data_IF_651709256320
#
_entry.id   IF_651709256320
#
_cell.length_a   1.000
_cell.length_b   1.000
_cell.length_c   1.000
_cell.angle_alpha   90.00
_cell.angle_beta   90.00
_cell.angle_gamma   90.00
#
_symmetry.space_group_name_H-M   'P 1'
#
loop_
_entity.id
_entity.type
_entity.pdbx_description
1 polymer ?
#
# COMPACT_ATOMS: atom_id res chain seq x y z
N UNK A 1 0.54 -1.91 3.28
CA UNK A 1 1.59 -1.78 1.57
C UNK A 1 -0.42 -1.24 1.25
N UNK A 2 -0.63 -0.61 0.62
CA UNK A 2 -1.65 0.24 0.04
C UNK A 2 -1.56 -0.20 -1.68
N UNK A 3 -2.75 -0.56 -2.18
CA UNK A 3 -3.02 -0.01 -3.53
C UNK A 3 -3.56 1.41 -4.31
N UNK A 4 -2.64 2.01 -5.17
CA UNK A 4 -3.13 3.22 -5.49
C UNK A 4 -4.03 3.37 -6.89
N UNK A 5 -3.98 2.46 -7.58
CA UNK A 5 -4.46 2.42 -8.81
C UNK A 5 -5.15 1.62 -9.35
N UNK A 6 -6.60 1.18 -8.10
CA UNK A 6 -8.17 1.09 -8.00
C UNK A 6 -8.39 2.06 -7.11
N UNK A 7 -8.67 2.52 -7.16
CA UNK A 7 -9.27 3.78 -5.85
C UNK A 7 -10.79 3.74 -6.50
N UNK A 8 -11.15 3.92 -7.70
CA UNK A 8 -12.39 3.90 -8.26
C UNK A 8 -13.19 3.34 -7.35
N UNK A 9 -13.94 3.95 -6.82
CA UNK A 9 -15.62 3.21 -6.10
C UNK A 9 -15.38 2.61 -5.07
N UNK A 10 -14.35 3.82 -4.42
CA UNK A 10 -14.08 3.20 -3.16
C UNK A 10 -14.38 4.24 -2.32
N UNK A 11 -14.53 4.93 -0.86
CA UNK A 11 -13.98 5.75 -0.16
C UNK A 11 -12.92 6.43 0.21
N UNK A 12 -11.45 5.68 -0.25
CA UNK A 12 -10.12 5.78 0.07
C UNK A 12 -10.11 7.12 -0.49
N UNK A 13 -8.92 7.94 -0.12
CA UNK A 13 -8.55 9.07 -0.25
C UNK A 13 -9.18 10.43 -0.26
N UNK A 14 -10.65 9.90 0.16
CA UNK A 14 -11.61 11.19 0.90
C UNK A 14 -11.49 11.43 2.46
N UNK A 15 -11.61 12.23 3.14
CA UNK A 15 -11.97 12.81 4.20
C UNK A 15 -13.21 11.56 4.53
N UNK A 16 -13.07 11.15 5.87
CA UNK A 16 -13.99 10.05 6.46
C UNK A 16 -15.08 11.04 7.30
N UNK A 17 -16.46 10.65 6.38
CA UNK A 17 -17.82 11.38 7.11
C UNK A 17 -17.81 11.02 8.82
N UNK A 18 -18.06 12.39 8.71
CA UNK A 18 -18.61 12.78 10.62
C UNK A 18 -17.30 12.74 11.31
N UNK A 19 -15.82 12.50 10.63
CA UNK A 19 -14.98 12.73 11.42
C UNK A 19 -14.40 14.67 11.45
N UNK A 20 -14.49 15.14 12.96
CA UNK A 20 -14.17 16.64 12.73
C UNK A 20 -12.66 16.62 12.66
N UNK A 21 -11.73 15.58 12.45
CA UNK A 21 -10.25 15.97 12.22
C UNK A 21 -10.08 16.04 10.74
N UNK A 22 -10.82 15.59 10.16
CA UNK A 22 -10.70 15.73 8.86
C UNK A 22 -9.99 14.80 8.39
N UNK A 23 -9.53 13.59 9.16
CA UNK A 23 -8.58 12.14 8.54
C UNK A 23 -8.97 12.10 7.05
N UNK A 24 -7.89 11.38 6.54
CA UNK A 24 -8.20 11.14 5.10
C UNK A 24 -8.27 9.25 5.13
N UNK A 25 -9.94 8.39 4.58
CA UNK A 25 -9.78 7.47 4.57
C UNK A 25 -8.69 6.75 3.90
N UNK A 26 -7.90 5.90 4.25
CA UNK A 26 -6.80 5.23 3.78
C UNK A 26 -7.06 3.49 2.89
N UNK A 27 -6.86 3.38 1.85
CA UNK A 27 -7.36 1.89 0.94
C UNK A 27 -6.71 1.05 2.34
N UNK A 28 -7.78 -0.35 1.42
CA UNK A 28 -7.26 -1.29 2.45
C UNK A 28 -5.71 -1.98 2.55
N UNK A 29 -5.37 -2.36 3.61
CA UNK A 29 -4.36 -3.09 3.25
C UNK A 29 -3.98 -4.30 2.90
N UNK A 30 -2.60 -4.34 2.31
CA UNK A 30 -2.56 -5.40 1.37
C UNK A 30 -1.44 -6.28 2.38
N UNK A 31 -1.71 -7.37 2.78
CA UNK A 31 -1.45 -8.80 3.38
C UNK A 31 -0.63 -9.94 2.58
N UNK A 32 -0.01 -10.90 2.44
CA UNK A 32 1.56 -10.16 3.33
C UNK A 32 1.95 -9.34 2.55
N UNK A 33 3.07 -8.76 3.29
CA UNK A 33 4.22 -7.77 2.11
C UNK A 33 5.01 -8.75 1.60
N UNK A 34 4.59 -9.12 0.07
CA UNK A 34 5.24 -9.96 -0.63
C UNK A 34 4.79 -9.25 -1.95
N UNK A 35 6.03 -9.61 -2.72
CA UNK A 35 6.16 -9.23 -4.33
C UNK A 35 5.16 -10.08 -4.73
N UNK A 36 4.42 -11.06 -4.34
CA UNK A 36 3.40 -12.23 -4.78
C UNK A 36 1.61 -11.67 -4.73
N UNK A 37 2.01 -10.38 -3.86
CA UNK A 37 0.57 -9.40 -3.50
C UNK A 37 0.58 -8.34 -4.57
N UNK A 38 1.07 -8.41 -5.28
CA UNK A 38 1.78 -7.33 -6.00
C UNK A 38 1.27 -7.84 -7.43
N UNK A 39 1.13 -6.78 -8.61
CA UNK A 39 1.05 -6.92 -9.65
C UNK A 39 1.73 -5.85 -10.64
N UNK A 40 2.36 -6.36 -11.82
CA UNK A 40 2.30 -5.43 -12.67
C UNK A 40 1.80 -4.60 -13.06
N UNK A 41 0.45 -4.45 -13.25
CA UNK A 41 -0.36 -3.78 -13.95
C UNK A 41 -0.96 -2.44 -12.91
N UNK A 42 0.30 -2.72 -11.72
CA UNK A 42 -0.49 -1.36 -10.73
C UNK A 42 0.23 -0.50 -10.15
N UNK A 43 -0.23 0.19 -9.15
CA UNK A 43 0.75 0.89 -8.51
C UNK A 43 0.49 0.82 -6.80
N UNK A 44 1.60 0.47 -6.42
CA UNK A 44 1.71 0.49 -4.99
C UNK A 44 2.69 1.06 -4.02
N UNK A 45 1.82 1.51 -2.35
CA UNK A 45 2.61 2.46 -1.99
C UNK A 45 2.75 1.85 -0.55
N UNK A 46 4.09 2.32 0.04
CA UNK A 46 4.91 1.80 1.43
C UNK A 46 5.46 2.86 2.39
N UNK A 47 5.33 2.59 3.58
CA UNK A 47 6.50 3.71 4.15
C UNK A 47 6.88 3.02 5.33
N UNK A 48 8.17 3.69 5.42
CA UNK A 48 9.12 2.86 6.56
C UNK A 48 9.51 3.82 7.87
N UNK A 49 8.86 4.67 7.83
CA UNK A 49 8.64 6.15 9.10
C UNK A 49 9.70 7.04 8.51
N UNK A 50 10.68 6.83 7.77
CA UNK A 50 11.54 7.69 7.18
C UNK A 50 11.08 7.99 5.93
N UNK A 51 10.59 7.33 4.84
CA UNK A 51 10.37 8.03 3.66
C UNK A 51 9.00 6.91 3.21
N UNK A 52 8.48 7.66 2.01
CA UNK A 52 7.17 7.01 1.50
C UNK A 52 7.51 6.39 -0.11
N UNK A 53 7.52 5.19 0.00
CA UNK A 53 7.94 4.84 -1.50
C UNK A 53 6.66 4.65 -2.30
N UNK A 54 6.78 4.76 -3.50
CA UNK A 54 6.00 4.40 -4.54
C UNK A 54 6.03 3.72 -5.59
N UNK A 55 5.71 2.16 -5.74
CA UNK A 55 6.25 1.52 -6.94
C UNK A 55 5.48 1.75 -7.95
N UNK A 56 5.88 1.94 -9.10
CA UNK A 56 4.69 1.89 -10.50
C UNK A 56 4.76 0.61 -11.23
N UNK A 57 4.04 -0.62 -11.76
CA UNK A 57 4.26 -1.79 -12.13
C UNK A 57 4.67 -1.42 -14.15
N UNK A 58 5.38 -1.84 -14.56
CA UNK A 58 5.49 -1.46 -16.34
C UNK A 58 3.95 -1.17 -16.88
N UNK A 59 2.95 -2.33 -16.52
CA UNK A 59 1.51 -2.15 -16.87
C UNK A 59 0.51 -1.61 -16.49
N UNK A 60 1.01 -0.29 -15.50
CA UNK A 60 0.02 0.42 -15.15
C UNK A 60 -0.61 1.03 -16.32
N UNK A 61 -1.90 1.64 -15.50
CA UNK A 61 -2.77 2.03 -16.90
C UNK A 61 -2.33 3.41 -17.05
N UNK A 62 -2.13 3.71 -18.65
CA UNK A 62 -2.16 5.18 -19.15
C UNK A 62 -3.25 5.70 -19.01
N UNK A 63 -3.93 5.81 -18.51
CA UNK A 63 -5.04 6.68 -17.43
C UNK A 63 -4.46 7.16 -15.91
N UNK A 64 -3.88 5.96 -15.40
CA UNK A 64 -3.25 6.36 -13.79
C UNK A 64 -2.40 7.48 -14.14
N UNK A 65 -1.31 6.74 -15.57
CA UNK A 65 -0.31 7.97 -15.51
C UNK A 65 -0.37 8.66 -15.93
N UNK A 66 -1.83 9.24 -17.00
CA UNK A 66 -1.63 10.28 -17.44
C UNK A 66 -2.39 11.25 -16.04
N UNK A 67 -3.40 11.15 -15.25
CA UNK A 67 -3.94 11.77 -14.27
C UNK A 67 -3.10 12.13 -13.58
N UNK A 68 -2.51 10.88 -13.12
CA UNK A 68 -1.26 11.59 -11.75
C UNK A 68 -0.02 12.40 -12.24
N UNK A 69 0.91 11.67 -13.00
CA UNK A 69 1.69 12.75 -13.37
C UNK A 69 1.86 13.35 -14.80
N UNK A 70 0.46 13.43 -15.67
CA UNK A 70 0.23 13.86 -17.02
C UNK A 70 1.36 13.44 -17.54
N UNK A 71 1.71 12.38 -17.46
CA UNK A 71 2.71 11.46 -18.68
C UNK A 71 2.10 10.35 -19.85
N UNK A 72 2.71 9.72 -20.74
CA UNK A 72 2.16 8.86 -21.30
C UNK A 72 2.63 7.55 -20.84
N UNK A 73 3.51 7.60 -20.20
CA UNK A 73 4.55 6.29 -20.10
C UNK A 73 5.23 6.61 -18.66
N UNK A 74 5.76 5.29 -18.21
CA UNK A 74 6.87 5.32 -16.88
C UNK A 74 8.25 6.06 -17.22
N UNK A 75 9.07 6.26 -18.18
CA UNK A 75 10.43 6.87 -18.54
C UNK A 75 9.95 8.01 -18.17
N UNK A 76 8.80 8.63 -18.95
CA UNK A 76 8.77 10.38 -18.58
C UNK A 76 8.30 10.74 -17.35
N UNK A 77 8.65 10.01 -16.34
CA UNK A 77 8.43 10.22 -14.77
C UNK A 77 9.39 11.04 -14.52
N UNK A 78 9.27 12.07 -14.14
CA UNK A 78 10.69 12.88 -13.21
C UNK A 78 10.83 12.71 -11.78
N UNK A 79 10.82 11.26 -11.84
CA UNK A 79 11.08 10.64 -10.05
C UNK A 79 12.07 11.66 -9.35
N UNK A 80 12.78 12.21 -9.55
CA UNK A 80 13.47 13.03 -8.63
C UNK A 80 12.79 13.89 -8.23
N UNK A 81 12.07 14.33 -8.87
CA UNK A 81 11.00 15.85 -7.88
C UNK A 81 9.88 14.86 -6.85
N UNK A 82 9.91 13.80 -6.88
CA UNK A 82 9.50 12.86 -5.71
C UNK A 82 8.03 13.33 -5.45
N UNK A 83 7.01 14.23 -4.66
CA UNK A 83 5.90 14.99 -4.61
C UNK A 83 5.70 15.79 -5.34
N UNK A 84 6.88 16.51 -6.26
CA UNK A 84 6.32 17.58 -7.11
C UNK A 84 6.02 17.25 -8.61
N UNK A 85 6.44 15.24 -8.88
CA UNK A 85 6.39 14.67 -9.85
C UNK A 85 4.85 14.65 -9.84
N UNK A 86 3.95 14.69 -8.78
CA UNK A 86 2.44 14.43 -8.90
C UNK A 86 1.68 15.98 -9.16
N UNK A 87 1.49 15.55 -10.58
CA UNK A 87 0.73 16.77 -11.04
C UNK A 87 -0.77 16.75 -10.80
N UNK A 88 -1.05 17.85 -10.33
CA UNK A 88 -2.91 18.34 -9.91
C UNK A 88 -3.44 18.19 -11.69
N UNK A 89 -3.64 17.31 -12.48
CA UNK A 89 -4.16 17.39 -13.39
C UNK A 89 -6.13 17.88 -13.32
N UNK A 90 -6.28 18.08 -12.14
CA UNK A 90 -8.02 17.32 -11.24
C UNK A 90 -8.21 16.20 -11.73
N UNK A 91 -7.82 15.53 -12.00
CA UNK A 91 -8.48 14.04 -11.61
C UNK A 91 -8.07 13.34 -10.40
N UNK A 92 -9.36 12.70 -10.12
CA UNK A 92 -10.13 12.14 -9.46
C UNK A 92 -8.35 11.45 -8.59
N UNK A 93 -7.62 10.63 -9.34
CA UNK A 93 -6.48 9.76 -8.72
C UNK A 93 -5.51 10.43 -7.94
N UNK A 94 -4.99 11.53 -9.01
CA UNK A 94 -3.94 12.16 -8.54
C UNK A 94 -4.20 13.20 -6.69
N UNK A 95 -5.86 13.61 -6.77
CA UNK A 95 -6.36 14.28 -5.39
C UNK A 95 -5.77 12.79 -4.55
N UNK A 96 -6.93 12.26 -4.79
CA UNK A 96 -6.59 10.90 -3.87
C UNK A 96 -5.51 10.43 -3.58
N UNK A 97 -4.79 10.13 -4.75
CA UNK A 97 -3.62 9.30 -3.83
C UNK A 97 -2.23 11.06 -2.84
N UNK A 98 -2.44 12.20 -3.30
CA UNK A 98 -1.79 13.28 -2.66
C UNK A 98 -2.69 13.19 -1.08
N UNK A 99 -3.83 13.05 -1.19
CA UNK A 99 -4.46 13.43 0.19
C UNK A 99 -3.91 11.84 1.41
N UNK A 100 -3.60 10.60 0.44
CA UNK A 100 -3.24 9.53 1.24
C UNK A 100 -1.53 9.65 1.35
N UNK A 101 -1.17 10.08 0.75
CA UNK A 101 0.41 10.72 1.39
C UNK A 101 0.44 11.65 2.14
N UNK A 102 -0.58 12.64 2.01
CA UNK A 102 -0.40 13.59 3.00
C UNK A 102 -0.92 12.76 4.96
N UNK A 103 -1.67 11.97 4.67
CA UNK A 103 -2.58 11.39 5.45
C UNK A 103 -1.05 10.59 6.53
N UNK A 104 -0.64 9.77 5.38
CA UNK A 104 0.60 8.78 6.22
C UNK A 104 1.95 9.59 6.69
N UNK A 105 1.92 10.85 6.48
CA UNK A 105 3.11 12.00 6.90
C UNK A 105 2.14 12.50 8.01
N UNK A 106 1.01 12.66 7.96
CA UNK A 106 -0.12 13.29 9.38
C UNK A 106 0.27 12.40 10.20
N UNK A 107 0.33 11.15 10.26
CA UNK A 107 0.30 9.62 11.46
C UNK A 107 1.58 9.71 11.81
N UNK A 108 2.82 10.09 11.27
CA UNK A 108 4.56 10.50 11.53
C UNK A 108 4.89 11.67 12.00
N UNK A 109 5.71 11.64 13.04
CA UNK A 109 6.42 13.12 13.57
C UNK A 109 7.21 13.69 12.58
N UNK A 110 7.45 12.97 11.83
CA UNK A 110 8.88 13.63 10.24
C UNK A 110 7.79 13.37 9.52
N UNK A 111 8.96 14.57 8.62
CA UNK A 111 8.29 14.58 6.85
C UNK A 111 9.24 13.52 6.52
N UNK A 112 8.05 12.46 5.57
CA UNK A 112 8.66 11.28 5.39
C UNK A 112 8.01 11.94 3.67
N UNK A 113 9.69 12.02 2.63
CA UNK A 113 9.88 12.16 1.23
C UNK A 113 9.55 11.12 0.50
N UNK A 114 8.82 11.56 -0.89
CA UNK A 114 8.20 10.83 -1.43
C UNK A 114 9.41 10.08 -2.35
N UNK A 115 9.45 9.02 -2.87
CA UNK A 115 10.49 8.17 -3.76
C UNK A 115 9.52 7.32 -4.64
N UNK A 116 9.99 7.68 -6.00
CA UNK A 116 8.66 7.33 -7.37
C UNK A 116 9.65 5.94 -7.30
N UNK A 117 9.14 4.97 -7.60
CA UNK A 117 10.04 3.68 -8.34
C UNK A 117 9.09 2.84 -9.07
N UNK A 118 9.50 3.33 -10.77
CA UNK A 118 9.13 2.94 -11.74
C UNK A 118 9.45 1.25 -11.87
N UNK A 119 9.22 0.15 -12.62
CA UNK A 119 9.61 -0.98 -12.78
C UNK A 119 10.77 -1.08 -13.98
N UNK A 120 11.98 -1.60 -13.13
CA UNK A 120 13.07 -1.04 -13.79
C UNK A 120 13.66 -0.02 -13.39
N UNK A 121 13.53 1.28 -12.61
CA UNK A 121 14.07 2.14 -12.00
C UNK A 121 15.17 1.10 -11.24
N UNK A 122 16.56 1.69 -11.33
CA UNK A 122 17.82 1.57 -10.79
C UNK A 122 18.03 1.25 -9.41
N UNK A 123 17.28 1.69 -8.31
CA UNK A 123 16.67 1.99 -7.28
C UNK A 123 15.35 1.38 -6.50
N UNK A 124 14.95 0.16 -7.65
CA UNK A 124 13.32 -0.31 -7.21
C UNK A 124 13.91 -0.91 -6.04
N UNK A 125 14.49 -1.87 -6.03
CA UNK A 125 15.16 -3.00 -4.83
C UNK A 125 14.77 -1.94 -3.23
N UNK A 126 15.00 -0.84 -3.34
CA UNK A 126 15.04 -0.15 -1.58
C UNK A 126 13.54 -0.46 -1.68
N UNK A 127 12.27 -0.33 -2.55
CA UNK A 127 10.88 -0.98 -2.38
C UNK A 127 10.68 -2.57 -1.85
N UNK A 128 11.73 -3.56 -2.43
CA UNK A 128 11.49 -5.04 -2.80
C UNK A 128 11.61 -4.75 -1.16
N UNK A 129 12.74 -4.17 -0.74
CA UNK A 129 13.72 -4.32 0.41
C UNK A 129 12.43 -4.22 1.92
N UNK A 130 11.11 -3.83 1.82
CA UNK A 130 10.37 -3.47 2.56
C UNK A 130 9.35 -4.55 2.50
N UNK A 131 9.44 -5.53 1.76
CA UNK A 131 8.53 -6.80 1.39
C UNK A 131 8.64 -7.80 2.41
N UNK A 132 9.02 -7.53 3.91
CA UNK A 132 9.42 -8.32 4.53
C UNK A 132 8.96 -10.04 4.67
N UNK A 133 7.44 -10.02 3.93
CA UNK A 133 7.07 -11.71 3.87
C UNK A 133 8.50 -12.34 3.02
N UNK A 134 8.96 -11.27 2.20
CA UNK A 134 9.98 -12.31 0.81
C UNK A 134 11.29 -12.23 1.91
N UNK A 135 12.06 -13.23 0.57
CA UNK A 135 13.78 -13.12 1.39
C UNK A 135 14.32 -11.95 0.88
N UNK A 136 14.87 -10.68 1.34
CA UNK A 136 15.62 -9.93 1.23
C UNK A 136 16.70 -9.89 1.53
N UNK A 137 17.96 -9.27 1.06
CA UNK A 137 19.65 -9.04 0.99
C UNK A 137 19.93 -9.16 2.07
N UNK A 138 18.77 -8.75 3.35
CA UNK A 138 19.40 -8.49 5.01
C UNK A 138 18.76 -9.92 5.56
N UNK A 139 18.21 -11.12 4.55
CA UNK A 139 17.41 -12.17 5.52
C UNK A 139 17.78 -12.97 4.94
N UNK A 140 18.30 -14.47 5.82
CA UNK A 140 18.53 -15.48 5.61
C UNK A 140 17.36 -16.50 4.73
N UNK A 141 16.64 -16.33 5.11
CA UNK A 141 14.99 -17.14 5.30
C UNK A 141 13.84 -15.86 5.13
N UNK A 142 12.73 -16.85 4.26
CA UNK A 142 11.73 -15.86 4.36
C UNK A 142 10.85 -15.72 5.35
N UNK A 143 9.73 -15.03 5.76
CA UNK A 143 9.15 -15.02 6.77
C UNK A 143 8.34 -16.57 6.66
N UNK A 144 7.60 -17.19 5.61
CA UNK A 144 6.90 -17.84 5.75
C UNK A 144 8.22 -19.07 6.26
N UNK A 145 9.13 -19.58 5.75
CA UNK A 145 9.89 -20.46 6.20
C UNK A 145 10.78 -20.10 7.53
N UNK A 146 10.42 -18.59 8.33
CA UNK A 146 10.53 -18.51 9.73
C UNK A 146 9.86 -19.37 10.58
N UNK A 147 8.64 -19.10 10.31
CA UNK A 147 7.10 -19.29 10.59
C UNK A 147 7.00 -20.97 10.38
N UNK A 148 7.84 -21.86 9.78
CA UNK A 148 7.96 -22.78 9.82
C UNK A 148 8.83 -23.66 10.41
N UNK A 149 9.86 -23.08 10.66
CA UNK A 149 11.17 -23.14 12.06
C UNK A 149 10.71 -22.89 13.20
N UNK A 150 9.71 -22.12 13.62
CA UNK A 150 9.20 -22.09 14.80
C UNK A 150 8.13 -22.68 15.14
N UNK A 151 7.44 -23.92 14.22
CA UNK A 151 6.08 -24.80 14.60
C UNK A 151 5.30 -24.14 14.36
N UNK A 152 5.17 -22.55 13.78
CA UNK A 152 3.92 -22.11 14.12
C UNK A 152 2.54 -22.47 13.28
N UNK A 153 2.99 -23.56 12.03
CA UNK A 153 2.16 -23.46 11.11
C UNK A 153 0.51 -24.01 11.75
N UNK A 154 -0.70 -23.49 11.82
CA UNK A 154 -1.63 -23.81 11.77
C UNK A 154 -2.46 -23.73 13.28
N UNK A 155 -2.18 -22.48 14.08
CA UNK A 155 -3.64 -22.00 15.04
C UNK A 155 -4.75 -21.33 14.19
N UNK A 156 -5.52 -21.65 13.33
CA UNK A 156 -6.65 -21.04 12.61
C UNK A 156 -7.27 -20.82 14.71
N UNK A 157 -7.19 -19.36 14.45
CA UNK A 157 -8.25 -19.03 15.90
C UNK A 157 -9.40 -19.42 15.49
N UNK A 158 -10.52 -20.40 15.95
CA UNK A 158 -12.07 -20.95 16.04
C UNK A 158 -12.36 -19.17 15.92
N UNK A 159 -13.08 -18.82 14.74
CA UNK A 159 -13.97 -18.41 14.65
C UNK A 159 -14.92 -18.53 15.18
N UNK A 160 -15.73 -18.29 16.66
CA UNK A 160 -16.51 -18.62 17.41
C UNK A 160 -17.85 -18.73 16.53
N UNK A 161 -18.62 -19.19 15.63
CA UNK A 161 -19.67 -19.42 15.61
C UNK A 161 -20.84 -19.08 16.79
N UNK A 162 -20.97 -17.75 16.74
CA UNK A 162 -22.31 -17.28 17.61
C UNK A 162 -23.42 -18.23 17.43
N UNK A 163 -23.95 -19.20 17.57
CA UNK A 163 -25.39 -20.19 17.67
C UNK A 163 -25.82 -20.42 18.25
N UNK A 164 -26.59 -20.00 18.87
CA UNK A 164 -28.19 -20.29 19.30
C UNK A 164 -27.68 -21.13 20.76
N UNK A 165 -28.23 -20.61 21.93
CA UNK A 165 -29.28 -20.85 22.79
C UNK A 165 -29.75 -22.34 22.45
N UNK A 166 -29.72 -23.20 23.52
CA UNK A 166 -30.10 -24.57 24.28
C UNK A 166 -30.22 -25.13 25.72
N UNK A 167 -30.91 -25.15 26.53
CA UNK A 167 -31.78 -25.85 26.86
C UNK A 167 -31.14 -25.72 28.60
N UNK A 168 -31.40 -25.26 29.41
CA UNK A 168 -31.39 -25.62 30.91
C UNK A 168 -32.15 -27.18 30.77
N UNK A 169 -30.98 -28.26 31.71
CA UNK A 169 -32.08 -29.09 32.71
C UNK A 169 -32.18 -28.71 33.82
N UNK A 170 -33.65 -29.11 34.28
CA UNK A 170 -33.75 -29.77 35.21
C UNK A 170 -33.68 -30.60 35.77
N UNK A 171 -32.62 -30.34 37.35
CA UNK A 171 -33.34 -31.15 38.72
C UNK A 171 -32.45 -30.78 39.52
#
# INVERSE_FOLDING_TARGET
MFAVHNLAGTPAGYPIKGDESERIELPEEIHPLSAQSMSADGAFIIEDGENIFLWLGQGVSGQFLNGVFGVGSLVEISTELGSGAIVSTGDDNSVRLTNIIDQLRRDRRHYMPLVILPQGHPQENKFFERLVADRTAGTQISYEEFMQRLGLRGQTVPVGTAAAMGGFPQQ
#
